data_IF_498547817024
#
_entry.id   IF_498547817024
#
_cell.length_a   1.000
_cell.length_b   1.000
_cell.length_c   1.000
_cell.angle_alpha   90.00
_cell.angle_beta   90.00
_cell.angle_gamma   90.00
#
_symmetry.space_group_name_H-M   'P 1'
#
loop_
_entity.id
_entity.type
_entity.pdbx_description
1 polymer ?
#
# COMPACT_ATOMS: atom_id res chain seq x y z
N UNK A 1 -26.03 -48.96 -53.98
CA UNK A 1 -26.83 -48.15 -54.94
C UNK A 1 -27.13 -47.01 -53.81
N UNK A 2 -26.94 -45.58 -53.97
CA UNK A 2 -27.79 -44.73 -53.11
C UNK A 2 -27.56 -44.27 -51.40
N UNK A 3 -26.35 -44.07 -51.03
CA UNK A 3 -26.66 -42.29 -50.79
C UNK A 3 -27.65 -41.62 -49.99
N UNK A 4 -27.40 -41.57 -48.42
CA UNK A 4 -27.94 -40.41 -47.53
C UNK A 4 -26.65 -39.70 -47.08
N UNK A 5 -25.82 -39.21 -47.67
CA UNK A 5 -24.47 -38.53 -47.03
C UNK A 5 -25.26 -37.04 -46.76
N UNK A 6 -24.83 -36.20 -45.86
CA UNK A 6 -25.29 -34.86 -45.48
C UNK A 6 -27.12 -34.21 -44.90
N UNK A 7 -27.22 -34.66 -43.85
CA UNK A 7 -27.15 -32.78 -43.39
C UNK A 7 -26.67 -32.47 -41.76
N UNK A 8 -26.27 -32.08 -41.78
CA UNK A 8 -25.10 -31.22 -40.79
C UNK A 8 -26.29 -30.92 -39.85
N UNK A 9 -25.66 -31.38 -38.14
CA UNK A 9 -25.52 -30.16 -37.30
C UNK A 9 -25.98 -30.84 -36.25
N UNK A 10 -24.04 -30.24 -35.50
CA UNK A 10 -23.69 -30.74 -34.50
C UNK A 10 -25.05 -30.77 -33.02
N UNK A 11 -25.05 -31.56 -32.24
CA UNK A 11 -24.95 -31.98 -30.44
C UNK A 11 -23.83 -30.83 -30.58
N UNK A 12 -23.98 -29.77 -30.24
CA UNK A 12 -23.22 -28.98 -29.12
C UNK A 12 -24.59 -28.35 -28.17
N UNK A 13 -24.49 -29.37 -26.84
CA UNK A 13 -24.99 -28.51 -25.87
C UNK A 13 -24.95 -27.52 -24.98
N UNK A 14 -26.20 -26.88 -25.25
CA UNK A 14 -26.88 -26.69 -24.06
C UNK A 14 -25.91 -26.28 -22.88
N UNK A 15 -24.81 -25.28 -22.36
CA UNK A 15 -23.74 -25.50 -21.04
C UNK A 15 -23.64 -23.84 -21.55
N UNK A 16 -24.11 -22.90 -22.35
CA UNK A 16 -23.74 -21.35 -22.36
C UNK A 16 -24.61 -20.09 -21.84
N UNK A 17 -25.70 -20.86 -21.03
CA UNK A 17 -26.35 -19.65 -20.59
C UNK A 17 -26.96 -19.80 -18.93
N UNK A 18 -25.90 -20.85 -18.30
CA UNK A 18 -26.11 -20.73 -16.22
C UNK A 18 -24.78 -20.06 -16.22
N UNK A 19 -23.81 -19.58 -16.76
CA UNK A 19 -22.28 -18.92 -16.92
C UNK A 19 -23.06 -17.20 -16.49
N UNK A 20 -23.76 -16.93 -17.70
CA UNK A 20 -23.99 -15.42 -17.86
C UNK A 20 -24.62 -14.56 -16.79
N UNK A 21 -25.69 -15.55 -15.78
CA UNK A 21 -26.38 -14.59 -14.31
C UNK A 21 -25.50 -14.31 -13.69
N UNK A 22 -24.59 -15.05 -12.75
CA UNK A 22 -23.36 -15.13 -12.15
C UNK A 22 -22.62 -13.76 -12.33
N UNK A 23 -22.46 -14.00 -13.43
CA UNK A 23 -21.50 -12.67 -13.75
C UNK A 23 -22.58 -11.53 -13.58
N UNK A 24 -23.79 -11.16 -13.90
CA UNK A 24 -24.02 -10.52 -14.13
C UNK A 24 -24.68 -9.94 -12.71
N UNK A 25 -24.95 -10.83 -11.59
CA UNK A 25 -25.41 -10.65 -10.33
C UNK A 25 -23.62 -9.76 -9.36
N UNK A 26 -22.43 -10.37 -10.07
CA UNK A 26 -21.18 -9.90 -9.44
C UNK A 26 -21.09 -9.05 -9.79
N UNK A 27 -21.19 -8.22 -11.34
CA UNK A 27 -20.90 -6.69 -12.00
C UNK A 27 -22.29 -5.93 -11.19
N UNK A 28 -23.14 -6.32 -10.88
CA UNK A 28 -24.03 -5.61 -9.84
C UNK A 28 -23.55 -5.15 -8.65
N UNK A 29 -23.08 -6.36 -7.88
CA UNK A 29 -22.62 -6.04 -6.39
C UNK A 29 -21.34 -5.37 -6.55
N UNK A 30 -20.49 -5.57 -7.60
CA UNK A 30 -19.64 -4.43 -7.38
C UNK A 30 -19.13 -3.26 -8.10
N UNK A 31 -20.92 -2.85 -9.13
CA UNK A 31 -21.12 -1.52 -9.52
C UNK A 31 -21.64 -0.55 -8.04
N UNK A 32 -22.66 -1.16 -7.40
CA UNK A 32 -23.25 -0.82 -5.93
C UNK A 32 -22.14 -0.33 -4.84
N UNK A 33 -20.82 -1.31 -4.66
CA UNK A 33 -19.55 -0.72 -3.66
C UNK A 33 -19.13 0.41 -4.13
N UNK A 34 -18.73 0.04 -5.76
CA UNK A 34 -18.03 1.39 -6.58
C UNK A 34 -18.74 2.45 -6.26
N UNK A 35 -20.02 2.95 -6.25
CA UNK A 35 -20.93 4.45 -6.19
C UNK A 35 -20.88 4.22 -4.81
N UNK A 36 -20.92 3.28 -3.81
CA UNK A 36 -21.00 3.76 -2.23
C UNK A 36 -19.24 3.97 -1.67
N UNK A 37 -18.50 4.13 -2.82
CA UNK A 37 -16.94 4.21 -2.31
C UNK A 37 -17.20 5.95 -2.76
N UNK A 38 -17.71 6.18 -3.94
CA UNK A 38 -17.95 7.24 -4.91
C UNK A 38 -18.56 8.34 -4.00
N UNK A 39 -19.70 7.98 -3.32
CA UNK A 39 -20.56 8.66 -2.80
C UNK A 39 -19.74 9.27 -1.30
N UNK A 40 -19.07 8.67 -0.45
CA UNK A 40 -18.12 8.78 0.73
C UNK A 40 -16.62 9.64 0.63
N UNK A 41 -16.40 9.54 -0.12
CA UNK A 41 -15.05 10.42 -1.04
C UNK A 41 -15.27 11.70 -0.88
N UNK A 42 -16.48 12.48 -0.78
CA UNK A 42 -16.60 14.15 -0.43
C UNK A 42 -16.44 14.65 0.65
N UNK A 43 -16.58 13.46 1.39
CA UNK A 43 -16.44 14.88 3.07
C UNK A 43 -16.08 13.90 4.08
N UNK A 44 -14.44 13.56 3.41
CA UNK A 44 -13.71 14.36 4.49
C UNK A 44 -12.32 15.11 4.24
N UNK A 45 -12.64 16.08 4.73
CA UNK A 45 -11.67 17.02 5.12
C UNK A 45 -11.08 16.43 6.04
N UNK A 46 -9.49 15.58 5.73
CA UNK A 46 -9.16 15.04 6.73
C UNK A 46 -8.58 16.26 7.95
N UNK A 47 -8.72 15.59 9.34
CA UNK A 47 -8.14 16.80 10.77
C UNK A 47 -6.66 16.64 9.78
N UNK A 48 -5.99 17.61 9.78
CA UNK A 48 -4.80 18.54 9.62
C UNK A 48 -3.98 18.47 11.12
N UNK A 49 -2.44 18.13 10.93
CA UNK A 49 -1.51 17.79 12.23
C UNK A 49 -1.69 19.27 13.27
N UNK A 50 -1.93 20.75 11.32
CA UNK A 50 -1.51 21.85 12.74
C UNK A 50 -2.89 21.85 13.19
N UNK A 51 -4.42 21.55 12.58
CA UNK A 51 -5.85 21.28 13.65
C UNK A 51 -5.36 20.39 14.71
N UNK A 52 -4.63 19.71 14.86
CA UNK A 52 -4.62 18.66 16.52
C UNK A 52 -3.61 19.23 17.36
N UNK A 53 -3.14 20.89 17.10
CA UNK A 53 -2.24 21.18 17.63
C UNK A 53 -0.92 21.26 17.40
N UNK A 54 -0.50 20.49 16.83
CA UNK A 54 1.17 20.12 16.19
C UNK A 54 2.03 21.39 15.80
N UNK A 55 2.90 21.66 16.44
CA UNK A 55 3.78 22.63 15.82
C UNK A 55 4.37 22.38 15.06
N UNK A 56 5.27 23.22 14.00
CA UNK A 56 6.28 22.67 12.68
C UNK A 56 7.77 21.78 13.78
N UNK A 57 7.92 22.07 14.98
CA UNK A 57 9.00 21.26 15.72
C UNK A 57 8.60 19.80 15.63
N UNK A 58 7.41 19.73 16.51
CA UNK A 58 6.77 18.07 16.60
C UNK A 58 6.74 17.33 15.10
N UNK A 59 6.40 18.07 14.03
CA UNK A 59 5.67 18.04 12.85
C UNK A 59 7.12 16.87 12.57
N UNK A 60 8.55 17.74 12.83
CA UNK A 60 9.82 17.60 12.02
C UNK A 60 9.82 16.03 13.09
N UNK A 61 10.11 16.47 14.27
CA UNK A 61 9.75 15.04 15.12
C UNK A 61 8.91 13.48 14.15
N UNK A 62 8.21 14.02 14.47
CA UNK A 62 6.99 13.13 13.90
C UNK A 62 7.14 12.60 12.98
N UNK A 63 7.94 13.33 11.46
CA UNK A 63 8.28 12.97 10.16
C UNK A 63 9.63 12.35 10.96
N UNK A 64 10.50 12.28 11.56
CA UNK A 64 11.82 11.78 11.58
C UNK A 64 11.31 10.17 12.47
N UNK A 65 10.56 10.65 13.71
CA UNK A 65 9.86 8.67 14.25
C UNK A 65 9.63 7.59 13.26
N UNK A 66 8.97 8.39 12.13
CA UNK A 66 8.22 8.01 10.80
C UNK A 66 9.29 7.24 9.78
N UNK A 67 10.59 7.77 9.56
CA UNK A 67 11.50 7.78 9.05
C UNK A 67 12.29 6.25 9.76
N UNK A 68 12.35 6.38 11.43
CA UNK A 68 13.12 5.52 11.38
C UNK A 68 12.34 4.19 11.58
N UNK A 69 10.71 4.25 11.79
CA UNK A 69 10.10 3.34 11.56
C UNK A 69 10.33 2.50 10.61
N UNK A 70 10.13 3.23 8.76
CA UNK A 70 10.65 2.81 7.85
C UNK A 70 11.62 2.10 7.69
N UNK A 71 13.23 2.80 7.92
CA UNK A 71 14.41 1.91 8.25
C UNK A 71 14.44 0.83 9.02
N UNK A 72 13.80 1.07 10.24
CA UNK A 72 13.51 -0.55 10.91
C UNK A 72 13.23 -1.23 10.05
N UNK A 73 12.04 -1.51 9.31
CA UNK A 73 11.29 -2.48 8.15
C UNK A 73 12.08 -2.77 7.46
N UNK A 74 12.60 -1.39 6.63
CA UNK A 74 13.84 -2.04 5.62
C UNK A 74 14.71 -2.62 5.86
N UNK A 75 15.32 -2.98 6.86
CA UNK A 75 16.36 -3.10 7.79
C UNK A 75 15.75 -4.52 7.97
N UNK A 76 14.96 -4.78 8.87
CA UNK A 76 14.33 -6.30 8.69
C UNK A 76 14.13 -7.41 7.91
N UNK A 77 13.47 -6.62 6.55
CA UNK A 77 13.40 -7.12 5.15
C UNK A 77 14.97 -7.57 4.81
N UNK A 78 15.90 -6.92 4.77
CA UNK A 78 17.45 -7.18 4.50
C UNK A 78 17.84 -8.43 5.27
N UNK A 79 17.48 -8.05 6.31
CA UNK A 79 18.08 -9.17 7.42
C UNK A 79 17.33 -10.47 7.28
N UNK A 80 16.10 -10.72 7.09
CA UNK A 80 14.98 -11.86 6.96
C UNK A 80 15.93 -12.54 5.70
N UNK A 81 16.04 -11.79 4.78
CA UNK A 81 16.29 -12.41 3.56
C UNK A 81 17.67 -12.89 3.88
N UNK A 82 18.80 -12.35 4.40
CA UNK A 82 19.80 -13.18 5.39
C UNK A 82 20.14 -14.34 5.73
N UNK A 83 19.01 -14.25 6.78
CA UNK A 83 18.80 -15.14 7.67
C UNK A 83 18.31 -16.62 6.77
N UNK A 84 17.45 -16.28 6.05
CA UNK A 84 16.41 -17.39 5.00
C UNK A 84 17.65 -18.07 4.18
N UNK A 85 18.91 -17.17 3.24
CA UNK A 85 20.06 -17.68 3.10
C UNK A 85 20.46 -18.82 3.75
N UNK A 86 20.74 -18.36 4.81
CA UNK A 86 21.29 -19.13 6.10
C UNK A 86 20.96 -20.66 6.46
N UNK A 87 19.55 -20.54 6.43
CA UNK A 87 18.40 -21.32 6.51
C UNK A 87 18.14 -22.67 5.57
N UNK A 88 18.55 -21.96 3.79
CA UNK A 88 18.68 -23.06 2.76
C UNK A 88 20.17 -23.34 3.04
N UNK A 89 21.29 -22.53 3.75
CA UNK A 89 22.39 -23.49 3.43
C UNK A 89 23.15 -24.42 4.38
N UNK A 90 23.03 -25.78 4.02
CA UNK A 90 23.19 -27.07 4.09
C UNK A 90 24.47 -27.11 4.74
N UNK A 91 25.53 -26.38 4.37
CA UNK A 91 27.01 -26.24 4.65
C UNK A 91 27.35 -25.12 5.86
N UNK A 92 26.30 -24.26 6.31
CA UNK A 92 26.67 -23.01 7.24
C UNK A 92 27.02 -23.77 8.27
N UNK A 93 27.95 -22.79 8.86
CA UNK A 93 28.54 -23.79 9.91
C UNK A 93 27.87 -23.12 11.82
N UNK A 94 27.09 -23.83 12.38
CA UNK A 94 26.37 -23.40 13.76
C UNK A 94 27.44 -21.78 14.36
N UNK A 95 28.42 -22.15 14.49
CA UNK A 95 28.78 -20.42 14.55
C UNK A 95 28.37 -19.32 14.31
N UNK A 96 29.14 -19.48 12.62
CA UNK A 96 28.40 -18.55 11.97
C UNK A 96 26.84 -17.80 12.03
N UNK A 97 26.04 -19.27 11.90
CA UNK A 97 24.58 -19.07 12.50
C UNK A 97 24.26 -18.27 13.36
N UNK A 98 24.92 -18.51 14.55
CA UNK A 98 25.22 -18.13 15.89
C UNK A 98 25.17 -16.34 15.65
N UNK A 99 26.53 -16.07 14.91
CA UNK A 99 27.05 -14.76 15.69
C UNK A 99 26.02 -13.73 14.55
N UNK A 100 25.15 -14.09 13.25
CA UNK A 100 24.57 -13.86 12.59
C UNK A 100 23.31 -13.51 13.11
N UNK A 101 22.63 -14.14 13.72
CA UNK A 101 21.33 -14.42 14.80
C UNK A 101 21.43 -12.99 15.57
N UNK A 102 22.82 -13.49 16.53
CA UNK A 102 23.02 -12.28 17.50
C UNK A 102 22.93 -10.45 17.00
N UNK A 103 24.12 -10.67 16.18
CA UNK A 103 23.94 -9.67 15.13
C UNK A 103 22.36 -9.01 14.69
N UNK A 104 21.78 -9.34 14.57
CA UNK A 104 20.45 -9.28 14.38
C UNK A 104 19.80 -8.79 15.47
N UNK A 105 19.79 -9.99 16.48
CA UNK A 105 19.01 -9.48 17.73
C UNK A 105 19.38 -8.07 18.28
N UNK A 106 21.18 -7.93 18.32
CA UNK A 106 21.24 -6.80 18.50
C UNK A 106 20.70 -5.44 17.94
N UNK A 107 20.74 -5.53 16.23
CA UNK A 107 20.78 -4.55 15.72
C UNK A 107 18.97 -4.07 15.94
N UNK A 108 18.00 -5.19 15.90
CA UNK A 108 16.78 -5.06 16.26
C UNK A 108 16.55 -4.47 17.78
N UNK A 109 17.44 -4.64 18.74
CA UNK A 109 16.75 -4.02 19.90
C UNK A 109 17.45 -2.68 19.79
N UNK A 110 18.33 -2.42 19.13
CA UNK A 110 18.98 -1.06 19.17
C UNK A 110 17.79 -0.14 18.36
N UNK A 111 17.96 -0.87 17.42
CA UNK A 111 16.61 0.46 16.17
C UNK A 111 15.11 0.83 17.10
N UNK A 112 14.81 -0.60 17.47
CA UNK A 112 13.44 -0.58 18.71
C UNK A 112 14.12 0.44 19.65
N UNK A 113 14.88 0.59 20.71
CA UNK A 113 15.09 1.54 21.64
C UNK A 113 15.51 3.00 21.04
N UNK A 114 15.72 3.17 20.23
CA UNK A 114 15.10 4.53 19.49
C UNK A 114 13.92 4.69 19.17
N UNK A 115 13.50 3.97 18.65
CA UNK A 115 11.99 4.50 18.44
C UNK A 115 11.45 4.74 19.44
N UNK A 116 11.58 3.85 20.52
CA UNK A 116 10.88 4.16 22.10
C UNK A 116 10.86 5.44 22.50
N UNK A 117 12.29 5.40 22.53
CA UNK A 117 13.33 6.98 23.29
C UNK A 117 12.05 8.06 22.58
N UNK A 118 12.68 8.29 20.70
CA UNK A 118 11.91 9.12 20.03
C UNK A 118 9.69 9.23 20.05
N UNK A 119 9.67 8.29 20.68
CA UNK A 119 8.19 8.27 20.77
C UNK A 119 7.63 8.67 22.27
N UNK A 120 8.34 8.37 22.95
CA UNK A 120 8.07 8.92 24.80
C UNK A 120 8.38 10.22 24.74
N UNK A 121 9.42 10.81 23.93
CA UNK A 121 9.51 12.22 23.65
C UNK A 121 8.52 13.04 22.87
N UNK A 122 7.85 12.44 22.12
CA UNK A 122 6.58 12.80 21.48
C UNK A 122 5.41 13.16 22.55
N UNK A 123 5.29 11.97 23.07
CA UNK A 123 4.19 12.06 23.72
C UNK A 123 3.76 13.00 25.17
N UNK A 124 5.13 13.27 25.72
CA UNK A 124 5.47 13.90 26.99
C UNK A 124 5.34 15.49 25.96
N UNK A 125 5.37 15.80 25.06
CA UNK A 125 5.04 17.34 23.91
C UNK A 125 3.70 17.12 23.68
N UNK A 126 3.06 16.34 22.68
CA UNK A 126 1.85 16.56 21.92
C UNK A 126 0.65 16.54 22.29
N UNK A 127 0.10 17.63 22.24
CA UNK A 127 -1.58 17.41 22.62
C UNK A 127 -2.42 16.24 22.64
N UNK A 128 -3.06 15.81 23.62
CA UNK A 128 -3.87 14.48 24.04
C UNK A 128 -4.12 13.63 22.32
N UNK A 129 -5.09 15.13 22.11
CA UNK A 129 -5.85 15.11 20.26
C UNK A 129 -4.63 14.24 19.83
N UNK A 130 -3.75 15.31 19.28
CA UNK A 130 -3.11 14.80 18.41
C UNK A 130 -2.17 13.30 18.86
N UNK A 131 -1.76 13.56 19.90
CA UNK A 131 -1.79 11.48 20.30
C UNK A 131 -2.70 10.00 20.09
N UNK A 132 -3.66 10.78 20.33
CA UNK A 132 -5.13 10.04 19.71
C UNK A 132 -4.91 9.77 18.14
N UNK A 133 -4.81 10.90 17.55
CA UNK A 133 -5.12 10.67 16.16
C UNK A 133 -3.56 9.93 15.52
N UNK A 134 -2.43 10.18 15.70
CA UNK A 134 -1.27 9.70 15.55
C UNK A 134 -0.97 8.32 15.98
N UNK A 135 -1.87 7.57 17.08
CA UNK A 135 -2.31 6.35 17.89
C UNK A 135 -2.99 5.60 16.40
N UNK A 136 -4.03 6.22 16.34
CA UNK A 136 -5.09 5.49 15.35
C UNK A 136 -4.65 5.52 14.16
N UNK A 137 -3.65 6.36 13.59
CA UNK A 137 -2.98 6.28 12.32
C UNK A 137 -1.81 5.00 12.01
N UNK A 138 -1.36 5.02 13.22
CA UNK A 138 -0.19 4.17 13.48
C UNK A 138 0.95 4.47 13.79
N UNK A 139 1.38 6.22 14.14
CA UNK A 139 2.37 6.67 13.98
C UNK A 139 3.09 6.38 15.38
N UNK A 140 1.97 6.42 16.33
CA UNK A 140 2.89 6.29 17.66
C UNK A 140 1.87 4.90 18.28
N UNK A 141 2.22 3.66 17.63
CA UNK A 141 1.78 2.46 17.18
C UNK A 141 3.33 1.55 17.23
N UNK A 142 3.11 0.28 17.39
CA UNK A 142 4.33 -0.55 15.95
C UNK A 142 3.97 -0.31 15.24
N UNK A 143 2.62 -0.41 14.37
CA UNK A 143 2.01 -0.29 13.19
C UNK A 143 3.17 0.61 11.92
N UNK A 144 3.49 0.71 11.22
CA UNK A 144 3.37 1.40 9.59
C UNK A 144 2.53 1.89 9.49
N UNK A 145 2.50 3.27 9.76
CA UNK A 145 1.35 4.23 9.55
C UNK A 145 1.09 4.06 7.85
N UNK A 146 -0.48 3.73 7.80
CA UNK A 146 -1.15 3.14 6.61
C UNK A 146 -0.82 4.62 6.12
N UNK A 147 -0.10 4.52 4.51
CA UNK A 147 -0.33 5.38 3.40
C UNK A 147 -0.93 6.25 3.41
N UNK A 148 -0.80 7.62 4.30
CA UNK A 148 -1.14 8.97 3.71
C UNK A 148 -1.62 8.53 2.37
N UNK A 149 -2.78 8.66 1.65
CA UNK A 149 -2.93 9.18 0.12
C UNK A 149 -2.53 10.10 0.23
N UNK A 150 -1.52 10.13 -0.40
CA UNK A 150 -0.96 11.20 -1.40
C UNK A 150 -1.57 11.66 -2.30
N UNK A 151 -2.68 12.55 -1.81
CA UNK A 151 -3.26 13.21 -3.08
C UNK A 151 -2.59 13.73 -4.19
N UNK A 152 -3.08 12.80 -5.30
CA UNK A 152 -2.16 13.02 -6.59
C UNK A 152 -3.18 14.55 -6.74
N UNK A 153 -2.60 15.61 -6.43
CA UNK A 153 -3.24 16.85 -7.46
C UNK A 153 -2.08 16.38 -8.87
N UNK A 154 -3.60 15.66 -9.74
CA UNK A 154 -3.14 15.52 -11.12
C UNK A 154 -3.48 16.66 -11.59
N UNK A 155 -1.97 17.68 -11.86
CA UNK A 155 -1.85 18.86 -12.88
C UNK A 155 -2.25 18.17 -15.02
N UNK A 156 -3.12 18.36 -15.20
CA UNK A 156 -3.58 17.95 -16.72
C UNK A 156 -4.28 19.15 -16.84
N UNK A 157 -3.39 20.45 -17.08
CA UNK A 157 -3.88 21.31 -18.35
C UNK A 157 -4.07 20.80 -19.34
N UNK A 158 -4.96 19.79 -20.22
CA UNK A 158 -4.86 19.61 -21.57
C UNK A 158 -5.34 20.80 -22.21
N UNK A 159 -4.74 21.78 -22.94
CA UNK A 159 -4.76 22.92 -24.33
C UNK A 159 -4.69 21.97 -25.62
N UNK A 160 -5.66 20.89 -25.91
CA UNK A 160 -5.91 20.57 -27.56
C UNK A 160 -5.64 22.45 -28.02
N UNK A 161 -4.14 22.11 -29.14
CA UNK A 161 -4.74 23.04 -30.45
C UNK A 161 -3.86 21.59 -31.44
N UNK A 162 -5.04 21.23 -32.55
CA UNK A 162 -4.92 20.71 -33.64
C UNK A 162 -3.02 21.35 -34.16
N UNK A 163 -2.68 19.80 -35.24
CA UNK A 163 -2.63 20.32 -36.24
C UNK A 163 -3.17 20.51 -37.49
N UNK A 164 -2.80 21.17 -38.07
CA UNK A 164 -3.52 22.02 -39.01
C UNK A 164 -1.83 22.34 -40.26
N UNK A 165 -1.93 21.03 -41.36
CA UNK A 165 -1.07 20.92 -42.26
C UNK A 165 -1.92 21.89 -43.45
N UNK A 166 -1.38 22.99 -43.91
CA UNK A 166 -1.74 23.39 -45.43
C UNK A 166 -0.60 24.13 -45.99
N UNK A 167 0.06 23.72 -47.06
CA UNK A 167 0.54 23.90 -47.65
C UNK A 167 0.29 25.54 -49.01
N UNK A 168 1.26 26.09 -49.10
CA UNK A 168 1.90 26.47 -50.27
C UNK A 168 2.52 27.97 -50.62
N UNK A 169 3.87 27.47 -51.37
CA UNK A 169 3.95 28.76 -52.34
C UNK A 169 4.42 30.11 -51.18
N UNK A 170 5.98 30.19 -51.58
CA UNK A 170 6.07 31.30 -53.04
C UNK A 170 7.53 30.92 -52.81
#
# INVERSE_FOLDING_TARGET
MQDVERICTAYKGATWWKGSLGILMCVALFGVIALAEKNNNEKQKGVTLADLGVTEAQKTQIETLWELKRQKQIQAVADLKTLNRLVRDSLAVDREIQEKLDAFRVKRKKMQKRIDETEEGLIQTLPTRAQLHLTVLGVLDNGIPRKMTRSQSGQKTDENATPSLEQETQ
#
